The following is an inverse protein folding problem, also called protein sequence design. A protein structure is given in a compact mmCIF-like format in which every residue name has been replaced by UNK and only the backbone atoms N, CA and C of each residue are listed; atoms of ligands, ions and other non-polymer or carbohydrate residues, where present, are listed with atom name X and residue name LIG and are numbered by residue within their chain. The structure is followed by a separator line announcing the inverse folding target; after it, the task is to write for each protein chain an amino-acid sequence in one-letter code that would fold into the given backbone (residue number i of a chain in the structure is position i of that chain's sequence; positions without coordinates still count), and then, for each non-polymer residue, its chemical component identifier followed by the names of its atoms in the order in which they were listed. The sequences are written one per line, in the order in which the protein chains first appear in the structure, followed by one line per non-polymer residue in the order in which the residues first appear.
data_IF_471791634876
#
_entry.id   IF_471791634876
#
_cell.length_a   1.000
_cell.length_b   1.000
_cell.length_c   1.000
_cell.angle_alpha   90.00
_cell.angle_beta   90.00
_cell.angle_gamma   90.00
#
_symmetry.space_group_name_H-M   'P 1'
#
loop_
_entity.id
_entity.type
_entity.pdbx_description
1 polymer ?
#
# COMPACT_ATOMS: atom_id res chain seq x y z
N UNK A 1 -18.83 37.83 27.92
CA UNK A 1 -18.09 37.74 26.14
C UNK A 1 -17.32 37.13 25.60
N UNK A 2 -15.79 37.59 26.48
CA UNK A 2 -14.28 36.50 26.03
C UNK A 2 -14.37 35.07 26.59
N UNK A 3 -15.00 34.56 26.99
CA UNK A 3 -15.02 33.27 27.53
C UNK A 3 -15.48 32.56 26.24
N UNK A 4 -16.82 32.63 26.02
CA UNK A 4 -17.22 32.14 24.89
C UNK A 4 -16.91 32.46 23.24
N UNK A 5 -15.72 33.33 23.05
CA UNK A 5 -14.92 33.37 21.74
C UNK A 5 -14.06 32.29 21.90
N UNK A 6 -13.26 32.34 23.43
CA UNK A 6 -12.51 31.19 23.64
C UNK A 6 -12.08 29.76 22.90
N UNK A 7 -13.65 28.96 23.23
CA UNK A 7 -14.42 28.09 23.08
C UNK A 7 -14.39 27.88 21.83
N UNK A 8 -15.14 28.86 21.29
CA UNK A 8 -15.22 29.12 19.74
C UNK A 8 -14.16 28.90 18.69
N UNK A 9 -13.10 29.55 19.25
CA UNK A 9 -11.83 29.31 18.65
C UNK A 9 -11.09 28.06 18.55
N UNK A 10 -11.26 27.59 20.23
CA UNK A 10 -10.58 25.91 20.63
C UNK A 10 -11.13 25.05 19.50
N UNK A 11 -12.74 24.94 19.33
CA UNK A 11 -13.57 24.17 18.75
C UNK A 11 -13.51 24.02 16.86
N UNK A 12 -12.89 25.21 16.69
CA UNK A 12 -12.32 25.55 15.03
C UNK A 12 -10.83 25.10 14.87
N UNK A 13 -10.33 25.38 16.00
CA UNK A 13 -8.85 24.11 16.17
C UNK A 13 -8.54 23.05 15.91
N UNK A 14 -9.85 22.34 16.49
CA UNK A 14 -9.92 20.78 16.51
C UNK A 14 -10.47 20.45 15.51
N UNK A 15 -11.30 21.28 14.78
CA UNK A 15 -11.97 20.59 13.37
C UNK A 15 -11.01 20.52 11.93
N UNK A 16 -9.55 20.71 12.38
CA UNK A 16 -8.42 20.55 11.43
C UNK A 16 -7.94 19.34 11.66
N UNK A 17 -8.36 18.24 11.93
CA UNK A 17 -7.57 16.78 12.13
C UNK A 17 -8.05 15.81 10.75
N UNK A 18 -6.53 15.95 10.18
CA UNK A 18 -6.40 15.44 8.74
C UNK A 18 -7.45 14.10 8.96
N UNK A 19 -8.72 14.32 8.00
CA UNK A 19 -9.40 13.46 7.80
C UNK A 19 -8.99 12.29 6.37
N UNK A 20 -8.97 11.41 6.70
CA UNK A 20 -8.61 10.41 6.04
C UNK A 20 -10.03 10.00 5.44
N UNK A 21 -9.70 9.38 3.78
CA UNK A 21 -11.10 9.31 3.40
C UNK A 21 -11.33 7.55 3.66
N UNK A 22 -12.49 6.86 4.06
CA UNK A 22 -12.35 5.43 4.43
C UNK A 22 -11.98 4.96 3.10
N UNK A 23 -11.33 4.00 3.33
CA UNK A 23 -10.97 2.72 2.08
C UNK A 23 -12.15 2.16 1.41
N UNK A 24 -12.01 1.94 -0.04
CA UNK A 24 -13.14 1.46 -0.76
C UNK A 24 -14.20 0.12 -0.23
N UNK A 25 -13.54 -0.33 0.48
CA UNK A 25 -14.47 -1.71 1.30
C UNK A 25 -13.54 -1.86 2.55
N UNK A 26 -14.26 -2.64 3.33
CA UNK A 26 -13.81 -3.52 4.58
C UNK A 26 -13.07 -4.29 4.40
N UNK A 27 -12.03 -4.41 5.41
CA UNK A 27 -10.70 -5.62 5.63
C UNK A 27 -11.91 -6.75 5.91
N UNK A 28 -12.00 -7.78 4.59
CA UNK A 28 -12.01 -9.46 4.64
C UNK A 28 -11.11 -10.33 4.44
N UNK A 29 -11.00 -11.26 5.28
CA UNK A 29 -10.03 -12.18 5.56
C UNK A 29 -9.97 -13.22 3.85
N UNK A 30 -8.97 -13.50 3.35
CA UNK A 30 -8.74 -14.06 2.26
C UNK A 30 -8.36 -15.53 2.48
N UNK A 31 -9.45 -15.96 2.44
CA UNK A 31 -9.42 -17.90 2.27
C UNK A 31 -8.65 -18.53 0.68
N UNK A 32 -8.94 -17.61 -0.66
CA UNK A 32 -9.01 -18.50 -1.59
C UNK A 32 -7.53 -18.74 -1.91
N UNK A 33 -7.21 -19.49 -3.26
CA UNK A 33 -5.66 -19.92 -3.35
C UNK A 33 -5.47 -19.64 -4.79
N UNK A 34 -6.09 -18.04 -5.75
CA UNK A 34 -6.39 -17.55 -6.61
C UNK A 34 -5.08 -17.01 -6.95
N UNK A 35 -4.52 -15.91 -5.50
CA UNK A 35 -3.32 -15.48 -5.55
C UNK A 35 -2.28 -16.15 -4.53
N UNK A 36 -0.84 -15.57 -4.27
CA UNK A 36 -0.23 -16.83 -3.36
C UNK A 36 0.06 -15.09 -2.51
N UNK A 37 -0.03 -15.49 -1.05
CA UNK A 37 -0.01 -14.85 -0.14
C UNK A 37 1.44 -15.72 0.90
N UNK A 38 2.34 -16.23 -0.08
CA UNK A 38 3.63 -16.34 1.23
C UNK A 38 4.96 -16.04 0.90
N UNK A 39 4.97 -15.18 0.28
CA UNK A 39 5.54 -13.66 0.21
C UNK A 39 5.72 -12.63 -0.21
N UNK A 40 5.98 -12.18 -1.45
CA UNK A 40 5.65 -11.14 -1.99
C UNK A 40 5.76 -10.64 -3.47
N UNK A 41 4.94 -9.77 -3.74
CA UNK A 41 4.24 -9.38 -5.22
C UNK A 41 5.51 -8.36 -5.71
N UNK A 42 5.95 -8.42 -6.80
CA UNK A 42 6.87 -6.95 -7.19
C UNK A 42 6.67 -6.60 -8.78
N UNK A 43 6.77 -5.54 -8.61
CA UNK A 43 7.69 -4.56 -10.36
C UNK A 43 8.26 -3.99 -10.29
N UNK A 44 9.21 -3.52 -11.56
CA UNK A 44 10.48 -3.24 -11.47
C UNK A 44 9.65 -2.25 -12.48
N UNK A 45 9.59 -0.85 -12.02
CA UNK A 45 9.30 0.43 -13.13
C UNK A 45 11.18 1.12 -13.47
N UNK A 46 10.68 2.34 -14.39
CA UNK A 46 11.41 2.79 -14.78
C UNK A 46 11.11 4.63 -15.10
N UNK A 47 11.85 5.23 -14.19
CA UNK A 47 11.23 6.44 -14.34
C UNK A 47 12.15 7.34 -15.47
N UNK A 48 11.49 7.54 -16.71
CA UNK A 48 11.60 8.30 -17.76
C UNK A 48 12.25 9.58 -16.88
N UNK A 49 11.52 10.26 -16.30
CA UNK A 49 11.84 11.78 -15.82
C UNK A 49 12.95 11.93 -14.89
N UNK A 50 13.00 10.67 -13.64
CA UNK A 50 14.15 11.21 -13.20
C UNK A 50 15.20 9.69 -13.60
N UNK A 51 15.44 9.13 -14.38
CA UNK A 51 16.40 8.23 -15.31
C UNK A 51 16.91 7.13 -14.23
N UNK A 52 16.01 6.82 -13.54
CA UNK A 52 15.81 5.73 -12.70
C UNK A 52 14.89 4.58 -12.23
N UNK A 53 15.59 3.48 -11.69
CA UNK A 53 14.71 2.07 -11.20
C UNK A 53 14.40 2.44 -9.78
N UNK A 54 12.99 2.03 -10.05
CA UNK A 54 12.42 1.46 -8.62
C UNK A 54 11.96 0.45 -8.73
N UNK A 55 11.65 -0.79 -7.40
CA UNK A 55 11.10 -1.88 -7.33
C UNK A 55 9.62 -1.79 -6.36
N UNK A 56 8.38 -1.78 -6.95
CA UNK A 56 7.48 -1.91 -5.87
C UNK A 56 7.18 -2.78 -5.20
N UNK A 57 7.06 -3.09 -3.89
CA UNK A 57 6.74 -4.57 -3.63
C UNK A 57 5.19 -4.38 -2.79
N UNK A 58 4.62 -5.56 -2.59
CA UNK A 58 3.29 -5.64 -1.66
C UNK A 58 3.30 -6.80 -1.38
N UNK A 59 3.34 -7.00 -0.07
CA UNK A 59 3.26 -7.96 1.11
C UNK A 59 1.73 -8.52 1.04
N UNK A 60 0.42 -9.48 0.53
CA UNK A 60 -0.59 -9.67 0.69
C UNK A 60 -0.74 -10.50 2.05
N UNK A 61 -1.61 -10.34 3.13
CA UNK A 61 -1.88 -11.12 4.35
C UNK A 61 -3.28 -11.94 3.93
N UNK A 62 -3.24 -12.90 4.24
CA UNK A 62 -4.48 -13.80 5.12
C UNK A 62 -5.43 -12.97 5.91
N UNK A 63 -5.32 -11.82 6.20
CA UNK A 63 -6.31 -10.98 6.94
C UNK A 63 -6.99 -10.16 6.13
N UNK A 64 -6.75 -9.94 5.22
CA UNK A 64 -7.39 -8.90 4.06
C UNK A 64 -6.23 -7.51 3.68
N UNK A 65 -5.10 -7.20 4.81
CA UNK A 65 -4.85 -6.47 4.63
C UNK A 65 -3.22 -6.61 3.51
N UNK A 66 -2.38 -5.53 3.32
CA UNK A 66 -1.56 -5.41 2.16
C UNK A 66 -0.43 -4.54 3.20
N UNK A 67 1.13 -4.95 2.96
CA UNK A 67 1.92 -3.78 2.96
C UNK A 67 2.96 -3.21 1.91
N UNK A 68 2.62 -1.99 1.22
CA UNK A 68 3.64 -1.54 0.45
C UNK A 68 4.56 -1.23 1.25
N UNK A 69 5.86 -1.77 -0.02
CA UNK A 69 7.62 -1.10 0.12
C UNK A 69 8.11 -0.39 -1.33
N UNK A 70 8.66 0.11 -1.53
CA UNK A 70 9.50 0.70 -2.61
C UNK A 70 11.30 0.54 -2.47
N UNK A 71 11.65 0.17 -3.40
CA UNK A 71 13.50 0.10 -3.48
C UNK A 71 13.62 1.81 -3.28
N UNK A 72 14.85 2.75 -2.69
CA UNK A 72 15.47 3.37 -3.17
C UNK A 72 15.66 3.56 -4.65
N UNK A 73 15.21 4.92 -5.63
CA UNK A 73 15.16 5.29 -6.90
C UNK A 73 17.14 4.77 -7.02
N UNK A 74 17.32 3.83 -7.86
CA UNK A 74 18.72 3.48 -8.49
C UNK A 74 18.76 4.01 -10.20
N UNK A 75 20.36 4.63 -10.53
CA UNK A 75 20.25 4.31 -12.18
C UNK A 75 20.77 3.18 -12.47
N UNK A 76 21.12 2.07 -11.30
CA UNK A 76 21.58 0.50 -11.98
C UNK A 76 20.40 -0.17 -11.58
N UNK A 77 19.61 -1.04 -13.16
CA UNK A 77 18.98 -2.07 -12.56
C UNK A 77 19.32 -3.40 -11.67
N UNK A 78 21.10 -3.49 -11.94
CA UNK A 78 21.24 -4.39 -10.37
C UNK A 78 21.24 -4.38 -9.30
N UNK A 79 20.93 -3.04 -8.98
CA UNK A 79 20.79 -2.41 -7.33
C UNK A 79 19.58 -2.48 -6.83
N UNK A 80 18.76 -2.36 -7.51
CA UNK A 80 17.00 -3.04 -7.50
C UNK A 80 16.66 -4.49 -6.49
N UNK A 81 17.20 -4.62 -5.35
CA UNK A 81 17.12 -6.09 -4.99
C UNK A 81 16.34 -5.76 -3.85
N UNK A 82 15.83 -7.24 -2.97
CA UNK A 82 14.83 -7.16 -2.06
C UNK A 82 15.56 -6.66 -0.71
N UNK A 83 16.90 -7.18 -0.37
CA UNK A 83 17.68 -6.99 0.63
C UNK A 83 17.64 -4.42 0.63
N UNK A 84 17.65 -3.97 -0.67
CA UNK A 84 18.03 -2.72 -0.26
C UNK A 84 16.73 -2.18 0.00
N UNK A 85 15.06 -2.90 0.34
CA UNK A 85 14.43 -2.40 0.46
C UNK A 85 14.54 -2.60 2.38
N UNK A 86 15.23 -3.29 3.22
CA UNK A 86 14.87 -4.08 4.54
C UNK A 86 16.20 -2.53 4.84
N UNK A 87 16.99 -2.58 3.92
CA UNK A 87 18.42 -1.96 4.51
C UNK A 87 18.67 -0.51 4.59
N UNK A 88 17.36 0.09 4.08
CA UNK A 88 17.19 1.51 4.24
C UNK A 88 15.85 1.71 5.23
N UNK A 89 15.79 0.95 5.67
CA UNK A 89 15.24 1.49 6.92
C UNK A 89 13.43 1.58 6.61
N UNK A 90 12.53 0.78 5.88
CA UNK A 90 11.71 0.91 5.55
C UNK A 90 10.93 0.97 6.87
N UNK A 91 10.20 2.49 6.78
CA UNK A 91 8.93 2.08 7.99
C UNK A 91 7.53 1.62 7.78
N UNK A 92 7.27 0.10 7.67
CA UNK A 92 6.39 -0.48 8.23
C UNK A 92 5.28 -0.21 9.07
N UNK A 93 5.95 0.98 10.18
CA UNK A 93 4.76 1.35 11.61
C UNK A 93 3.99 2.92 10.67
N UNK A 94 4.17 3.11 9.24
CA UNK A 94 3.71 3.86 9.00
C UNK A 94 2.30 3.57 8.04
N UNK A 95 1.21 4.00 8.35
CA UNK A 95 -0.24 4.37 8.02
C UNK A 95 -0.43 4.04 6.38
N UNK A 96 0.63 4.91 6.01
CA UNK A 96 0.22 5.15 4.38
C UNK A 96 1.06 4.20 3.00
N UNK A 97 1.88 3.05 4.46
CA UNK A 97 2.18 1.72 3.63
C UNK A 97 0.84 0.47 3.49
N UNK A 98 0.40 1.06 3.92
CA UNK A 98 -0.69 -0.17 4.98
C UNK A 98 -2.60 -0.13 3.39
N UNK A 99 -2.48 -0.70 3.08
CA UNK A 99 -4.52 -0.95 2.78
C UNK A 99 -4.92 -2.33 2.86
N UNK A 100 -6.01 -2.49 2.37
CA UNK A 100 -6.83 -3.97 1.94
C UNK A 100 -6.53 -4.14 0.41
N UNK A 101 -7.02 -5.87 0.56
CA UNK A 101 -7.16 -6.10 -0.77
C UNK A 101 -8.18 -6.59 -0.43
N UNK A 102 -9.00 -7.35 -1.77
CA UNK A 102 -9.77 -8.71 -2.10
C UNK A 102 -9.69 -9.03 -3.16
N UNK A 103 -9.92 -10.34 -3.82
CA UNK A 103 -10.42 -10.91 -4.93
C UNK A 103 -11.57 -11.43 -5.16
N UNK A 104 -12.52 -10.95 -6.23
CA UNK A 104 -13.45 -11.35 -6.94
C UNK A 104 -13.37 -11.21 -8.37
N UNK A 105 -13.89 -12.36 -8.82
CA UNK A 105 -13.81 -13.04 -10.37
C UNK A 105 -12.83 -13.04 -11.05
N UNK A 106 -11.72 -13.21 -10.36
CA UNK A 106 -10.29 -13.51 -11.14
C UNK A 106 -9.81 -11.74 -11.02
N UNK A 107 -10.15 -10.77 -10.47
CA UNK A 107 -9.84 -9.33 -10.23
C UNK A 107 -9.14 -9.62 -8.66
N UNK A 108 -7.72 -8.41 -8.56
CA UNK A 108 -7.36 -8.40 -7.32
C UNK A 108 -7.59 -7.34 -7.16
N UNK A 109 -8.67 -7.01 -6.36
CA UNK A 109 -8.98 -5.03 -5.92
C UNK A 109 -8.00 -4.72 -4.61
N UNK A 110 -7.24 -3.98 -4.88
CA UNK A 110 -6.39 -3.21 -3.63
C UNK A 110 -6.25 -1.51 -3.77
N UNK A 111 -7.01 -1.39 -2.32
CA UNK A 111 -7.33 -0.05 -2.17
C UNK A 111 -5.80 0.64 -1.26
N UNK A 112 -5.64 1.66 -0.95
CA UNK A 112 -4.86 2.26 0.10
C UNK A 112 -4.78 3.65 -0.19
N UNK A 113 -4.35 4.59 1.11
CA UNK A 113 -4.50 5.90 0.74
C UNK A 113 -3.05 6.63 0.05
N UNK A 114 -3.58 7.76 -0.73
CA UNK A 114 -2.30 8.20 -1.21
C UNK A 114 -2.57 9.79 -0.49
N UNK A 115 -1.74 10.51 -0.63
CA UNK A 115 -1.33 11.48 0.23
C UNK A 115 -0.58 12.25 -1.05
N UNK A 116 -1.68 13.62 -1.49
CA UNK A 116 -1.30 14.42 -2.60
C UNK A 116 -0.59 15.87 -1.84
N UNK A 117 -0.57 15.70 -0.60
CA UNK A 117 0.09 17.01 -0.18
C UNK A 117 -0.65 17.02 1.61
N UNK A 118 -0.22 18.14 2.36
CA UNK A 118 -0.52 18.12 3.44
C UNK A 118 -2.79 18.60 3.80
N UNK A 119 -2.97 17.93 4.58
CA UNK A 119 -4.39 17.84 4.70
C UNK A 119 -4.98 17.46 4.79
N UNK A 120 -4.90 15.98 3.50
CA UNK A 120 -5.90 14.94 3.74
C UNK A 120 -5.23 13.47 2.79
N UNK A 121 -5.36 12.69 3.21
CA UNK A 121 -5.28 11.09 2.51
C UNK A 121 -6.20 10.80 1.29
N UNK A 122 -6.12 10.72 0.18
CA UNK A 122 -7.25 10.05 -0.19
C UNK A 122 -6.95 8.48 -0.64
N UNK A 123 -8.31 8.00 -0.67
CA UNK A 123 -8.80 6.57 -0.90
C UNK A 123 -8.20 6.14 -2.17
N UNK A 124 -7.48 5.57 -2.55
CA UNK A 124 -7.22 5.30 -4.61
C UNK A 124 -7.54 3.17 -4.10
N UNK A 125 -8.02 2.77 -5.56
CA UNK A 125 -8.68 1.67 -5.85
C UNK A 125 -7.54 1.52 -7.05
N UNK A 126 -7.22 -0.05 -6.59
CA UNK A 126 -6.42 -0.62 -7.86
C UNK A 126 -7.10 -1.97 -8.24
N UNK A 127 -6.62 -2.56 -9.59
CA UNK A 127 -7.40 -3.34 -9.87
C UNK A 127 -6.29 -4.33 -11.18
N UNK A 128 -6.21 -5.36 -10.66
CA UNK A 128 -5.01 -6.13 -11.36
C UNK A 128 -5.79 -7.66 -11.63
N UNK A 129 -5.87 -7.49 -13.24
CA UNK A 129 -6.37 -8.99 -13.43
C UNK A 129 -5.52 -10.11 -13.11
N UNK A 130 -5.81 -11.17 -12.81
CA UNK A 130 -5.29 -12.67 -12.02
C UNK A 130 -5.00 -13.38 -13.42
N UNK A 131 -3.83 -13.47 -13.75
CA UNK A 131 -3.14 -14.32 -14.94
C UNK A 131 -3.08 -15.44 -14.15
N UNK A 132 -2.51 -15.75 -12.85
CA UNK A 132 -2.58 -16.91 -12.73
C UNK A 132 -1.82 -16.56 -10.92
N UNK A 133 -1.53 -17.89 -10.12
CA UNK A 133 -0.97 -17.85 -9.21
C UNK A 133 0.38 -16.73 -8.37
N UNK A 134 1.02 -16.42 -9.84
CA UNK A 134 2.51 -15.93 -9.82
C UNK A 134 2.38 -14.80 -10.55
N UNK A 135 1.31 -14.04 -11.01
CA UNK A 135 1.09 -13.51 -11.91
C UNK A 135 0.18 -12.41 -12.17
N UNK A 136 0.11 -11.40 -11.47
CA UNK A 136 -0.74 -10.52 -11.99
C UNK A 136 -0.63 -9.18 -12.59
N UNK A 137 -1.94 -8.14 -13.43
CA UNK A 137 -1.56 -7.39 -14.78
C UNK A 137 -2.37 -6.27 -13.93
N UNK A 138 -1.39 -5.01 -14.21
CA UNK A 138 -2.63 -3.88 -13.89
C UNK A 138 -3.63 -3.49 -14.39
N UNK A 139 -4.93 -3.20 -14.77
CA UNK A 139 -5.72 -3.04 -15.75
C UNK A 139 -5.23 -1.54 -16.00
N UNK A 140 -5.04 -0.74 -15.62
CA UNK A 140 -4.83 0.83 -16.30
C UNK A 140 -3.32 1.21 -17.03
N UNK A 141 -2.52 0.51 -16.39
CA UNK A 141 -1.28 0.70 -16.91
C UNK A 141 -0.96 -0.40 -17.72
N UNK A 142 -0.94 -1.70 -17.63
CA UNK A 142 -0.84 -2.75 -18.33
C UNK A 142 0.77 -3.66 -17.61
N UNK A 143 1.06 -2.82 -16.84
CA UNK A 143 2.17 -3.25 -15.76
C UNK A 143 1.81 -4.79 -15.54
N UNK A 144 3.11 -5.46 -15.97
CA UNK A 144 2.98 -6.77 -14.71
C UNK A 144 4.03 -7.04 -13.31
N UNK A 145 2.97 -7.84 -12.60
CA UNK A 145 3.48 -8.04 -11.45
C UNK A 145 3.98 -9.50 -10.55
N UNK A 146 4.83 -9.66 -10.40
CA UNK A 146 5.46 -11.11 -10.34
C UNK A 146 5.54 -11.72 -8.77
N UNK A 147 4.98 -12.85 -8.63
CA UNK A 147 5.30 -13.35 -7.05
C UNK A 147 6.42 -14.05 -6.63
N UNK A 148 6.96 -13.50 -5.59
CA UNK A 148 8.41 -14.06 -5.43
C UNK A 148 8.09 -14.70 -3.66
N UNK A 149 8.36 -16.10 -3.86
CA UNK A 149 8.58 -16.68 -2.22
C UNK A 149 8.86 -15.96 -1.38
N UNK A 150 9.05 -15.80 -0.23
CA UNK A 150 9.68 -15.10 1.03
C UNK A 150 9.16 -15.18 2.82
N UNK A 151 10.31 -15.48 3.32
CA UNK A 151 9.93 -16.32 4.63
C UNK A 151 9.53 -14.83 5.85
N UNK A 152 10.31 -14.08 5.60
CA UNK A 152 10.49 -12.99 6.63
C UNK A 152 9.64 -11.55 6.37
N UNK A 153 8.33 -12.10 6.27
CA UNK A 153 7.27 -10.57 6.47
C UNK A 153 7.35 -10.07 7.18
N UNK A 154 7.02 -8.64 7.37
CA UNK A 154 6.21 -8.36 8.73
C UNK A 154 4.95 -8.50 9.26
N UNK A 155 4.96 -8.10 10.52
CA UNK A 155 3.73 -8.71 11.11
C UNK A 155 2.54 -7.71 10.32
N UNK A 156 1.43 -8.50 10.39
CA UNK A 156 0.39 -7.64 9.50
C UNK A 156 -0.51 -7.55 10.71
N UNK A 157 -0.20 -7.61 12.04
CA UNK A 157 -1.10 -7.21 13.24
C UNK A 157 -1.05 -5.79 13.51
N UNK A 158 0.43 -4.92 12.83
CA UNK A 158 0.95 -3.81 12.72
C UNK A 158 -0.57 -2.96 11.88
N UNK A 159 -1.09 -3.44 11.26
CA UNK A 159 -1.83 -2.43 10.40
C UNK A 159 -3.10 -2.37 11.26
N UNK A 160 -3.67 -3.09 11.95
CA UNK A 160 -4.85 -3.22 12.91
C UNK A 160 -4.57 -1.76 14.00
N UNK A 161 -3.64 -0.81 13.59
CA UNK A 161 -3.85 0.48 14.66
C UNK A 161 -4.34 1.38 13.61
N UNK A 162 -4.85 1.47 12.22
CA UNK A 162 -5.44 2.08 11.42
C UNK A 162 -5.88 1.56 10.42
N UNK A 163 -6.03 0.08 10.30
CA UNK A 163 -7.27 -0.81 9.44
C UNK A 163 -8.35 -1.72 10.35
N UNK A 164 -9.16 -1.36 11.11
CA UNK A 164 -10.02 -2.19 11.67
C UNK A 164 -10.22 -3.25 11.37
#
# INVERSE_FOLDING_TARGET
MKKMSLIILMALLMAGCDKYEPLHFERTPYFGDEIRTDGFWYHVSYSQFEERYCMGLYFLYRDGTFLRALTPNTSNPNEVTIDSVFDHGYDYNNQRHWGLFKVEDGILQRTEWFWPGPGSGKALLYNYVIINDTCIQSEGEGDYYYFHPFEFKPDSTIARQWIP
#
